data_IF_398019767372
#
_entry.id   IF_398019767372
#
_cell.length_a   1.000
_cell.length_b   1.000
_cell.length_c   1.000
_cell.angle_alpha   90.00
_cell.angle_beta   90.00
_cell.angle_gamma   90.00
#
_symmetry.space_group_name_H-M   'P 1'
#
loop_
_entity.id
_entity.type
_entity.pdbx_description
1 polymer ?
#
# COMPACT_ATOMS: atom_id res chain seq x y z
N UNK A 1 9.60 5.87 0.56
CA UNK A 1 8.20 6.30 1.77
C UNK A 1 6.89 5.74 1.49
N UNK A 2 6.72 5.52 0.13
CA UNK A 2 5.56 4.70 -0.77
C UNK A 2 5.33 3.28 0.06
N UNK A 3 4.49 2.83 0.31
CA UNK A 3 4.31 1.51 1.17
C UNK A 3 4.71 0.61 -0.37
N UNK A 4 3.90 0.99 -1.17
CA UNK A 4 3.97 -0.13 -2.40
C UNK A 4 5.57 -0.04 -2.58
N UNK A 5 6.13 0.59 -2.94
CA UNK A 5 7.72 1.01 -3.35
C UNK A 5 9.00 0.25 -2.37
N UNK A 6 8.27 0.41 -0.99
CA UNK A 6 9.14 -0.20 -0.11
C UNK A 6 8.84 -1.70 -0.38
N UNK A 7 7.85 -2.10 -0.18
CA UNK A 7 7.09 -3.80 -0.14
C UNK A 7 8.23 -4.44 -1.45
N UNK A 8 8.14 -3.69 -2.76
CA UNK A 8 8.71 -3.98 -4.28
C UNK A 8 10.55 -4.07 -3.53
N UNK A 9 10.88 -2.94 -3.48
CA UNK A 9 12.19 -3.21 -2.78
C UNK A 9 12.97 -4.18 -1.81
N UNK A 10 11.89 -4.22 -0.95
CA UNK A 10 12.69 -5.18 0.16
C UNK A 10 11.75 -6.40 0.60
N UNK A 11 10.52 -6.27 0.02
CA UNK A 11 9.65 -7.32 0.60
C UNK A 11 8.80 -7.03 2.12
N UNK A 12 9.18 -5.76 2.36
CA UNK A 12 8.81 -5.19 3.81
C UNK A 12 6.76 -5.53 3.96
N UNK A 13 6.66 -6.16 4.45
CA UNK A 13 4.78 -6.54 4.54
C UNK A 13 4.11 -5.91 6.28
N UNK A 14 5.16 -4.65 6.94
CA UNK A 14 4.26 -4.57 7.84
C UNK A 14 3.01 -3.06 7.65
N UNK A 15 1.99 -3.22 8.39
CA UNK A 15 0.94 -2.48 8.87
C UNK A 15 1.28 -0.93 9.53
N UNK A 16 2.50 -0.35 8.99
CA UNK A 16 2.66 0.49 10.15
C UNK A 16 2.92 1.89 9.15
N UNK A 17 2.24 2.00 7.79
CA UNK A 17 2.40 3.01 7.25
C UNK A 17 1.73 4.61 7.88
N UNK A 18 1.25 4.48 8.88
CA UNK A 18 0.96 5.71 9.73
C UNK A 18 2.24 6.30 10.30
N UNK A 19 3.33 5.69 10.50
CA UNK A 19 3.94 6.41 11.32
C UNK A 19 5.31 6.94 9.79
N UNK A 20 6.26 7.72 9.73
CA UNK A 20 7.28 7.63 9.40
C UNK A 20 8.21 6.44 8.85
N UNK A 21 7.80 6.45 7.67
CA UNK A 21 9.14 4.58 7.53
C UNK A 21 9.92 5.31 5.98
N UNK A 22 10.95 4.64 5.80
CA UNK A 22 11.66 4.70 4.03
C UNK A 22 12.92 3.99 4.13
N UNK A 23 12.81 3.30 2.73
CA UNK A 23 13.98 2.38 2.35
C UNK A 23 14.72 3.49 1.50
N UNK A 24 15.90 3.39 2.16
CA UNK A 24 17.13 4.12 1.47
C UNK A 24 17.62 2.82 0.41
N UNK A 25 18.04 3.55 -0.82
CA UNK A 25 19.19 2.97 -2.30
C UNK A 25 19.84 3.84 -1.86
N UNK A 26 21.02 2.52 -2.39
CA UNK A 26 22.61 3.39 -2.29
C UNK A 26 22.95 2.68 -3.51
N UNK A 27 24.17 3.36 -4.40
CA UNK A 27 24.09 2.84 -5.40
C UNK A 27 25.16 1.91 -5.02
N UNK A 28 25.96 1.89 -4.60
CA UNK A 28 27.06 1.05 -3.66
C UNK A 28 26.87 0.12 -2.60
N UNK A 29 25.79 -0.10 -2.36
CA UNK A 29 25.20 -0.97 -0.93
C UNK A 29 24.60 -2.04 -1.87
N UNK A 30 25.65 -3.36 -1.11
CA UNK A 30 24.44 -4.70 -2.12
C UNK A 30 23.12 -5.02 -1.66
N UNK A 31 22.27 -4.27 -0.81
CA UNK A 31 21.24 -4.18 -0.24
C UNK A 31 20.47 -2.28 0.03
N UNK A 32 19.55 -2.75 0.18
CA UNK A 32 18.85 -1.41 0.57
C UNK A 32 18.61 -1.55 1.81
N UNK A 33 17.85 -0.40 2.68
CA UNK A 33 18.19 -0.02 3.86
C UNK A 33 16.51 0.21 4.52
N UNK A 34 16.04 -0.31 5.24
CA UNK A 34 14.70 0.21 5.81
C UNK A 34 15.14 0.40 7.22
N UNK A 35 14.26 2.02 7.86
CA UNK A 35 14.29 2.60 8.49
C UNK A 35 12.69 2.95 8.83
N UNK A 36 12.48 2.46 10.15
CA UNK A 36 11.06 2.92 10.64
C UNK A 36 11.12 2.68 11.95
N UNK A 37 9.79 2.79 12.68
CA UNK A 37 9.74 2.46 14.20
C UNK A 37 10.34 1.66 14.67
N UNK A 38 11.01 1.68 16.29
CA UNK A 38 11.82 0.76 16.59
C UNK A 38 10.75 -0.29 16.95
N UNK A 39 9.52 -0.10 17.42
CA UNK A 39 8.53 -1.44 17.53
C UNK A 39 7.85 -2.28 16.42
N UNK A 40 8.34 -2.03 14.66
CA UNK A 40 8.23 -2.41 14.07
C UNK A 40 9.60 -3.07 13.08
N UNK A 41 10.43 -3.09 13.62
CA UNK A 41 11.89 -3.50 13.20
C UNK A 41 12.12 -5.76 13.17
N UNK A 42 11.10 -5.97 14.05
CA UNK A 42 10.83 -7.46 13.89
C UNK A 42 9.54 -7.40 12.93
N UNK A 43 9.12 -6.85 12.32
CA UNK A 43 7.91 -6.77 11.18
C UNK A 43 9.17 -7.06 10.13
N UNK A 44 10.21 -5.70 9.77
CA UNK A 44 10.75 -6.15 8.76
C UNK A 44 12.05 -6.93 8.77
N UNK A 45 12.25 -7.43 10.00
CA UNK A 45 13.09 -8.95 9.79
C UNK A 45 12.85 -9.62 9.45
N UNK A 46 10.90 -10.03 9.54
CA UNK A 46 10.83 -11.40 8.69
C UNK A 46 10.01 -11.53 7.68
N UNK A 47 9.69 -9.94 7.11
CA UNK A 47 9.35 -9.82 5.75
C UNK A 47 10.14 -9.51 4.81
N UNK A 48 11.37 -9.15 5.02
CA UNK A 48 12.16 -8.59 4.29
C UNK A 48 13.47 -9.55 3.73
N UNK A 49 14.20 -9.39 2.87
CA UNK A 49 15.10 -10.40 2.62
C UNK A 49 16.54 -9.88 3.01
N UNK A 50 16.81 -8.48 3.51
CA UNK A 50 17.61 -7.53 4.05
C UNK A 50 18.37 -8.63 5.39
N UNK A 51 19.56 -8.29 5.52
CA UNK A 51 20.34 -8.52 6.95
C UNK A 51 19.74 -7.41 7.83
N UNK A 52 19.61 -7.90 9.07
CA UNK A 52 19.92 -7.49 10.67
C UNK A 52 20.09 -5.88 10.74
N UNK A 53 21.43 -5.94 10.08
CA UNK A 53 22.01 -4.25 9.85
C UNK A 53 21.26 -3.69 9.08
N UNK A 54 20.99 -3.88 7.91
CA UNK A 54 20.11 -3.01 6.81
C UNK A 54 18.90 -2.96 7.81
N UNK A 55 18.19 -3.08 8.88
CA UNK A 55 16.99 -2.98 9.12
C UNK A 55 17.34 -2.04 10.34
N UNK A 56 17.11 -1.02 10.59
CA UNK A 56 17.05 0.16 11.49
C UNK A 56 15.93 0.46 11.98
N UNK A 57 15.83 0.48 13.59
CA UNK A 57 14.61 1.20 14.13
C UNK A 57 14.98 2.27 14.98
N UNK A 58 14.12 3.51 14.56
CA UNK A 58 14.00 4.42 15.28
C UNK A 58 13.51 4.95 16.72
N UNK A 59 13.89 5.66 17.74
CA UNK A 59 13.20 4.99 19.24
C UNK A 59 12.02 5.90 18.90
N UNK A 60 10.79 5.50 20.14
CA UNK A 60 9.48 5.82 19.95
C UNK A 60 9.23 7.48 20.23
N UNK A 61 10.16 7.70 20.91
CA UNK A 61 10.43 9.58 21.52
C UNK A 61 10.29 10.47 20.11
N UNK A 62 10.76 9.53 18.99
CA UNK A 62 10.21 10.67 17.19
C UNK A 62 8.82 10.60 17.00
N UNK A 63 8.53 9.64 17.80
CA UNK A 63 6.57 9.58 16.95
C UNK A 63 5.80 10.71 17.81
N UNK A 64 5.24 11.50 16.78
CA UNK A 64 4.41 12.64 17.20
C UNK A 64 4.56 13.57 18.74
N UNK A 65 6.46 13.71 18.06
CA UNK A 65 7.07 14.24 18.97
C UNK A 65 6.96 15.90 18.61
N UNK A 66 7.45 17.14 19.09
CA UNK A 66 7.11 18.32 18.97
C UNK A 66 8.39 18.98 18.54
N UNK A 67 9.45 18.73 18.75
CA UNK A 67 11.12 18.99 18.83
C UNK A 67 11.65 17.92 18.36
N UNK A 68 11.30 16.86 18.02
CA UNK A 68 12.16 16.32 16.64
C UNK A 68 11.32 15.51 15.81
N UNK A 69 11.58 15.19 14.52
CA UNK A 69 11.17 14.36 13.35
C UNK A 69 12.18 13.00 13.25
N UNK A 70 11.37 11.79 13.00
CA UNK A 70 11.68 10.59 12.35
C UNK A 70 12.82 10.81 11.63
N UNK A 71 12.88 11.84 10.78
CA UNK A 71 13.63 12.24 9.48
C UNK A 71 15.49 12.89 10.46
N UNK A 72 15.08 13.41 11.18
CA UNK A 72 16.10 13.56 11.68
C UNK A 72 16.99 12.42 12.19
N UNK A 73 16.45 11.63 12.73
CA UNK A 73 17.47 10.16 12.88
C UNK A 73 17.61 9.94 11.48
N UNK A 74 16.41 9.87 10.24
CA UNK A 74 17.09 9.41 9.33
C UNK A 74 18.44 10.03 8.55
N UNK A 75 18.41 11.47 8.58
CA UNK A 75 19.08 12.42 8.12
C UNK A 75 20.61 11.89 9.13
N UNK A 76 20.62 11.80 10.43
CA UNK A 76 22.03 11.32 11.35
C UNK A 76 22.78 10.23 10.27
N UNK A 77 21.67 9.21 10.21
CA UNK A 77 22.08 7.70 9.24
C UNK A 77 22.80 8.32 8.47
N UNK A 78 22.18 8.65 6.98
CA UNK A 78 22.66 9.46 6.17
C UNK A 78 23.81 9.96 6.38
N UNK A 79 24.26 10.91 7.38
CA UNK A 79 25.42 11.33 7.57
C UNK A 79 26.41 10.38 8.35
N UNK A 80 25.98 9.64 8.93
CA UNK A 80 27.55 8.81 9.55
C UNK A 80 27.82 7.47 8.77
N UNK A 81 26.96 7.62 7.43
CA UNK A 81 27.45 6.59 6.14
C UNK A 81 27.96 7.62 5.26
N UNK A 82 28.33 8.76 5.21
CA UNK A 82 29.26 9.61 4.80
C UNK A 82 28.37 10.07 3.63
N UNK A 83 26.93 10.51 3.34
CA UNK A 83 26.12 10.30 2.32
C UNK A 83 25.77 11.67 2.02
N UNK A 84 25.98 12.74 3.14
CA UNK A 84 25.60 13.88 3.61
C UNK A 84 25.44 15.16 2.66
N UNK A 85 26.51 14.77 1.59
CA UNK A 85 26.72 15.65 0.51
C UNK A 85 26.73 15.19 -0.63
N UNK A 86 25.99 14.05 -0.48
CA UNK A 86 25.39 13.69 -2.38
C UNK A 86 24.39 13.95 -2.40
N UNK A 87 24.02 13.36 -4.55
CA UNK A 87 22.62 13.76 -4.38
C UNK A 87 21.68 12.74 -4.12
N UNK A 88 20.57 12.93 -3.72
CA UNK A 88 19.63 12.18 -2.65
C UNK A 88 17.83 12.36 -3.64
N UNK A 89 17.87 11.68 -4.13
CA UNK A 89 16.51 11.43 -4.77
C UNK A 89 15.42 11.30 -3.87
N UNK A 90 14.40 11.88 -3.77
CA UNK A 90 13.42 11.71 -3.55
C UNK A 90 11.84 11.50 -3.56
N UNK A 91 10.94 10.67 -3.26
CA UNK A 91 9.65 10.49 -3.38
C UNK A 91 9.03 11.23 -3.12
N UNK A 92 9.05 12.95 -3.67
CA UNK A 92 8.48 13.95 -3.74
C UNK A 92 6.69 14.14 -3.68
N UNK A 93 6.20 13.06 -4.71
CA UNK A 93 4.49 12.94 -4.59
C UNK A 93 4.13 11.78 -3.96
N UNK A 94 4.95 11.42 -2.85
CA UNK A 94 4.44 10.66 -2.61
C UNK A 94 3.42 11.28 -0.90
N UNK A 95 2.27 10.61 -1.03
CA UNK A 95 1.46 10.70 0.74
C UNK A 95 1.97 10.74 1.68
N UNK A 96 3.42 9.67 1.92
CA UNK A 96 3.85 9.41 3.21
C UNK A 96 5.33 10.14 3.36
N UNK A 97 5.37 11.14 2.32
CA UNK A 97 6.75 11.76 2.39
C UNK A 97 6.25 13.00 2.69
N UNK A 98 6.02 13.80 3.73
CA UNK A 98 5.46 14.95 4.20
C UNK A 98 6.56 16.51 3.86
N UNK A 99 5.50 17.63 3.79
CA UNK A 99 6.38 18.38 3.38
C UNK A 99 7.67 18.58 4.92
N UNK A 100 6.81 18.65 5.96
CA UNK A 100 7.83 18.34 7.39
C UNK A 100 8.90 17.26 7.12
N UNK A 101 8.50 16.17 6.96
CA UNK A 101 10.08 15.07 6.16
C UNK A 101 10.78 15.75 5.60
N UNK A 102 10.57 16.61 4.60
CA UNK A 102 11.36 17.42 3.88
C UNK A 102 12.48 18.11 4.30
N UNK A 103 11.74 19.28 4.96
CA UNK A 103 12.18 20.36 6.01
C UNK A 103 13.21 19.24 6.92
N UNK A 104 13.09 18.89 7.99
CA UNK A 104 13.99 17.81 8.45
C UNK A 104 15.54 17.07 7.51
N UNK A 105 14.91 16.37 6.97
CA UNK A 105 16.37 16.10 5.77
C UNK A 105 17.03 17.77 5.46
N UNK A 106 16.41 18.45 4.89
CA UNK A 106 17.14 19.89 4.03
C UNK A 106 17.40 20.69 5.20
N UNK A 107 17.20 20.83 6.32
CA UNK A 107 17.67 21.08 7.98
C UNK A 107 19.08 20.61 8.09
N UNK A 108 18.96 19.25 8.31
CA UNK A 108 20.29 18.49 8.66
C UNK A 108 20.66 18.12 7.76
N UNK A 109 20.80 18.04 6.52
CA UNK A 109 21.49 17.96 5.57
C UNK A 109 21.84 19.49 4.38
N UNK A 110 22.60 20.26 4.67
CA UNK A 110 22.62 21.36 3.83
C UNK A 110 23.31 21.04 2.82
N UNK A 111 24.70 20.55 2.80
CA UNK A 111 25.70 20.04 1.69
C UNK A 111 24.60 19.00 0.77
N UNK A 112 23.83 18.02 1.06
CA UNK A 112 22.90 17.65 0.08
C UNK A 112 22.22 18.38 -1.01
N UNK A 113 22.36 17.73 -1.97
CA UNK A 113 21.66 17.86 -3.30
C UNK A 113 20.08 17.14 -3.90
N UNK A 114 18.85 18.06 -2.71
CA UNK A 114 17.54 17.13 -3.18
C UNK A 114 17.44 17.29 -4.95
N UNK A 115 16.59 16.00 -5.45
CA UNK A 115 16.44 15.49 -6.79
C UNK A 115 14.87 14.99 -6.23
N UNK A 116 13.69 15.53 -7.01
CA UNK A 116 12.68 14.80 -7.11
C UNK A 116 13.29 13.65 -7.81
N UNK A 117 12.58 12.52 -7.30
CA UNK A 117 12.79 10.95 -8.00
C UNK A 117 11.53 10.68 -7.38
N UNK A 118 10.15 11.23 -7.42
CA UNK A 118 9.22 10.64 -7.61
C UNK A 118 8.59 9.60 -8.86
N UNK A 119 8.22 8.81 -8.58
CA UNK A 119 7.19 7.27 -9.77
C UNK A 119 8.67 6.85 -10.24
N UNK A 120 10.21 7.40 -9.94
CA UNK A 120 11.01 6.50 -10.16
C UNK A 120 11.01 4.86 -10.17
N UNK A 121 10.51 4.59 -8.36
CA UNK A 121 10.59 2.87 -8.69
C UNK A 121 9.02 2.82 -9.15
N UNK A 122 7.97 3.20 -9.68
CA UNK A 122 6.53 3.19 -10.25
C UNK A 122 6.96 2.83 -11.67
N UNK A 123 8.00 3.56 -12.34
CA UNK A 123 8.40 3.28 -13.39
C UNK A 123 9.14 2.20 -13.34
N UNK A 124 9.90 1.62 -12.48
CA UNK A 124 10.59 0.29 -12.52
C UNK A 124 9.67 -0.55 -12.34
N UNK A 125 8.40 -0.77 -11.29
CA UNK A 125 7.62 -1.40 -11.47
C UNK A 125 6.54 -1.65 -12.55
N UNK A 126 6.39 -0.68 -13.49
CA UNK A 126 5.45 -0.54 -14.76
C UNK A 126 5.20 -2.24 -15.73
N UNK A 127 6.94 -2.34 -15.86
CA UNK A 127 6.88 -3.75 -16.51
C UNK A 127 7.26 -4.84 -15.84
N UNK A 128 6.59 -5.63 -15.52
CA UNK A 128 6.39 -6.87 -14.19
C UNK A 128 7.00 -8.10 -15.00
N UNK A 129 7.82 -8.56 -13.90
CA UNK A 129 8.43 -9.85 -14.17
C UNK A 129 7.65 -11.12 -14.09
N UNK A 130 7.66 -12.47 -14.85
CA UNK A 130 6.98 -13.72 -14.96
C UNK A 130 6.54 -13.88 -13.54
N UNK A 131 7.22 -13.77 -12.30
CA UNK A 131 6.86 -13.97 -11.39
C UNK A 131 5.95 -13.02 -10.55
N UNK A 132 6.01 -12.05 -11.08
CA UNK A 132 4.66 -11.04 -10.43
C UNK A 132 4.06 -11.49 -11.52
N UNK A 133 4.00 -11.41 -12.60
CA UNK A 133 2.18 -12.15 -13.17
C UNK A 133 2.03 -12.92 -12.33
N UNK A 134 2.82 -14.20 -12.38
CA UNK A 134 1.60 -15.27 -11.71
C UNK A 134 1.17 -15.07 -10.32
N UNK A 135 1.62 -13.96 -9.41
CA UNK A 135 1.32 -13.35 -8.18
C UNK A 135 0.15 -12.61 -8.73
N UNK A 136 0.19 -12.09 -9.93
CA UNK A 136 -1.52 -11.20 -10.16
C UNK A 136 -2.11 -11.72 -10.82
N UNK A 137 -1.87 -13.27 -11.50
CA UNK A 137 -2.81 -14.41 -11.98
C UNK A 137 -3.52 -15.17 -10.66
N UNK A 138 -2.95 -15.32 -9.76
CA UNK A 138 -3.58 -15.72 -8.58
C UNK A 138 -4.50 -14.22 -7.83
N UNK A 139 -4.16 -13.37 -7.82
CA UNK A 139 -4.84 -12.27 -7.51
C UNK A 139 -6.34 -12.41 -8.41
N UNK A 140 -5.87 -12.53 -9.52
CA UNK A 140 -7.11 -12.42 -10.55
C UNK A 140 -8.22 -13.65 -9.92
N UNK A 141 -7.78 -14.61 -9.79
CA UNK A 141 -8.51 -15.98 -9.42
C UNK A 141 -8.82 -15.36 -7.90
N UNK A 142 -8.73 -14.87 -6.98
CA UNK A 142 -9.29 -14.25 -5.34
C UNK A 142 -10.75 -13.43 -6.14
N UNK A 143 -10.34 -12.50 -7.01
CA UNK A 143 -11.17 -11.65 -7.63
C UNK A 143 -12.12 -12.19 -8.19
N UNK A 144 -11.89 -13.35 -8.83
CA UNK A 144 -12.84 -13.91 -9.88
C UNK A 144 -14.13 -14.39 -9.00
N UNK A 145 -13.64 -14.78 -7.28
CA UNK A 145 -14.50 -15.62 -6.78
C UNK A 145 -15.50 -14.59 -6.20
N UNK A 146 -14.60 -12.84 -5.67
CA UNK A 146 -15.01 -12.24 -5.25
C UNK A 146 -16.45 -11.77 -5.98
N UNK A 147 -15.93 -11.39 -7.39
CA UNK A 147 -16.95 -10.67 -8.47
C UNK A 147 -18.23 -11.46 -8.21
N UNK A 148 -18.23 -13.14 -8.44
CA UNK A 148 -19.19 -13.74 -8.68
C UNK A 148 -20.09 -13.46 -7.11
N UNK A 149 -19.54 -13.87 -5.94
CA UNK A 149 -20.40 -13.69 -4.93
C UNK A 149 -20.95 -12.12 -4.75
N UNK A 150 -20.16 -11.30 -5.17
CA UNK A 150 -20.46 -9.44 -5.34
C UNK A 150 -21.77 -9.94 -6.08
N UNK A 151 -22.04 -10.46 -7.25
CA UNK A 151 -22.98 -10.14 -8.61
C UNK A 151 -24.33 -11.03 -7.93
N UNK A 152 -23.88 -12.29 -7.02
CA UNK A 152 -25.01 -13.14 -6.37
C UNK A 152 -25.77 -12.53 -4.96
N UNK A 153 -24.99 -11.87 -4.83
CA UNK A 153 -25.61 -10.96 -3.52
C UNK A 153 -26.08 -9.59 -4.25
N UNK A 154 -25.85 -8.98 -4.89
CA UNK A 154 -26.64 -8.24 -5.63
C UNK A 154 -28.39 -8.40 -6.06
N UNK A 155 -29.28 -8.88 -4.66
CA UNK A 155 -30.94 -9.16 -5.20
C UNK A 155 -31.22 -8.03 -4.03
N UNK A 156 -32.56 -7.62 -4.65
CA UNK A 156 -33.83 -7.20 -4.00
C UNK A 156 -33.96 -7.50 -2.28
N UNK A 157 -33.73 -6.27 -2.08
CA UNK A 157 -33.62 -6.31 0.17
C UNK A 157 -32.63 -6.95 0.85
N UNK A 158 -31.57 -7.23 0.19
CA UNK A 158 -30.89 -7.95 0.35
C UNK A 158 -29.38 -6.28 0.56
N UNK A 159 -29.30 -6.00 2.22
CA UNK A 159 -28.17 -4.41 2.29
C UNK A 159 -26.87 -4.94 1.56
N UNK A 160 -26.46 -3.82 1.47
CA UNK A 160 -25.31 -3.80 0.90
C UNK A 160 -24.00 -3.99 1.87
N UNK A 161 -24.36 -3.56 2.90
CA UNK A 161 -23.62 -3.74 3.59
C UNK A 161 -23.06 -5.63 3.84
N UNK A 162 -24.16 -6.35 4.42
CA UNK A 162 -24.38 -7.80 3.96
C UNK A 162 -23.83 -8.10 2.66
N UNK A 163 -23.93 -7.85 1.67
CA UNK A 163 -23.36 -7.83 0.02
C UNK A 163 -21.70 -7.88 0.54
N UNK A 164 -21.24 -6.59 0.99
CA UNK A 164 -19.81 -5.78 1.16
C UNK A 164 -18.68 -7.36 2.21
N UNK A 165 -19.55 -7.72 3.27
CA UNK A 165 -19.05 -8.57 3.83
C UNK A 165 -18.77 -9.69 3.71
N UNK A 166 -19.91 -10.66 2.77
CA UNK A 166 -19.76 -11.85 1.94
C UNK A 166 -17.95 -11.72 0.54
N UNK A 167 -18.37 -10.31 0.17
CA UNK A 167 -17.17 -10.27 -0.56
C UNK A 167 -16.14 -10.14 0.00
N UNK A 168 -15.93 -9.34 1.04
CA UNK A 168 -14.27 -9.04 1.26
C UNK A 168 -14.26 -10.76 2.37
N UNK A 169 -14.95 -11.47 2.53
CA UNK A 169 -15.02 -12.94 3.00
C UNK A 169 -13.79 -13.75 1.73
N UNK A 170 -14.72 -13.35 0.73
CA UNK A 170 -14.19 -14.08 -0.07
C UNK A 170 -12.81 -13.55 -0.53
N UNK A 171 -12.63 -12.64 -0.83
CA UNK A 171 -11.21 -12.02 -0.85
C UNK A 171 -10.05 -12.46 0.35
N UNK A 172 -10.58 -12.47 1.85
CA UNK A 172 -9.70 -12.71 2.24
C UNK A 172 -8.97 -14.29 2.39
N UNK A 173 -11.06 -14.80 2.42
CA UNK A 173 -10.09 -16.70 2.23
C UNK A 173 -9.58 -17.21 1.13
N UNK A 174 -9.40 -16.13 0.01
CA UNK A 174 -9.39 -16.61 -1.66
C UNK A 174 -9.44 -18.04 -1.77
N UNK A 175 -8.58 -18.72 -2.44
CA UNK A 175 -8.88 -19.91 -3.25
C UNK A 175 -8.63 -20.77 -2.02
N UNK A 176 -9.02 -22.26 -2.79
CA UNK A 176 -8.72 -23.32 -1.49
C UNK A 176 -6.88 -23.46 -1.49
N UNK A 177 -6.41 -23.11 -2.21
CA UNK A 177 -4.95 -23.30 -2.70
C UNK A 177 -4.15 -22.07 -1.39
N UNK A 178 -4.64 -21.16 -1.75
CA UNK A 178 -4.40 -19.75 -0.94
C UNK A 178 -4.87 -18.89 -0.89
N UNK A 179 -4.69 -18.34 0.48
CA UNK A 179 -5.42 -17.01 1.10
C UNK A 179 -5.50 -16.13 0.06
N UNK A 180 -5.86 -14.96 0.42
CA UNK A 180 -5.98 -13.57 -0.10
C UNK A 180 -5.20 -12.22 1.07
N UNK A 181 -4.72 -11.40 0.46
CA UNK A 181 -4.66 -10.61 1.03
C UNK A 181 -5.49 -9.16 1.15
N UNK A 182 -5.62 -8.31 2.26
CA UNK A 182 -6.19 -7.17 2.21
C UNK A 182 -5.87 -6.33 1.05
N UNK A 183 -7.35 -5.87 0.21
CA UNK A 183 -7.04 -4.87 -1.00
C UNK A 183 -6.62 -3.40 -0.46
N UNK A 184 -5.90 -2.76 -1.44
CA UNK A 184 -5.67 -1.22 -1.39
C UNK A 184 -6.63 -0.40 -1.60
N UNK A 185 -7.61 -1.04 -2.16
CA UNK A 185 -9.01 -0.52 -2.03
C UNK A 185 -10.28 -1.86 -1.66
N UNK A 186 -11.19 -0.82 -0.82
CA UNK A 186 -12.35 -1.52 -0.30
C UNK A 186 -13.07 -1.98 -1.32
N UNK A 187 -14.09 -2.73 -1.10
CA UNK A 187 -15.23 -2.96 -2.00
C UNK A 187 -16.03 -1.63 -2.24
N UNK A 188 -16.12 -1.30 -3.34
CA UNK A 188 -17.34 0.15 -3.75
C UNK A 188 -18.44 -0.26 -4.14
N UNK A 189 -19.38 -0.03 -3.94
CA UNK A 189 -20.80 -0.79 -4.18
C UNK A 189 -21.93 0.29 -4.49
N UNK A 190 -21.79 1.91 -5.24
CA UNK A 190 -22.58 2.22 -5.61
C UNK A 190 -23.82 2.02 -6.07
N UNK A 191 -24.85 2.12 -5.73
CA UNK A 191 -26.16 1.51 -5.99
C UNK A 191 -27.50 2.53 -6.42
N UNK A 192 -28.38 2.37 -6.85
CA UNK A 192 -29.26 3.18 -7.53
C UNK A 192 -28.61 4.76 -7.82
N UNK A 193 -29.52 5.80 -7.09
CA UNK A 193 -28.74 7.23 -7.70
C UNK A 193 -27.29 7.40 -7.12
N UNK A 194 -26.72 6.62 -6.11
CA UNK A 194 -25.38 6.54 -6.15
C UNK A 194 -24.63 6.31 -7.15
N UNK A 195 -24.53 5.31 -8.08
CA UNK A 195 -23.70 5.33 -9.65
C UNK A 195 -23.22 6.33 -10.34
N UNK A 196 -24.28 7.76 -9.54
CA UNK A 196 -23.82 8.54 -10.79
C UNK A 196 -22.46 9.65 -9.58
N UNK A 197 -22.12 8.88 -8.44
CA UNK A 197 -21.16 9.37 -8.27
C UNK A 197 -19.82 8.48 -7.97
N UNK A 198 -18.73 8.28 -8.99
CA UNK A 198 -17.58 7.55 -8.33
C UNK A 198 -16.99 7.65 -7.37
N UNK A 199 -16.65 6.14 -6.82
CA UNK A 199 -15.57 6.16 -5.35
C UNK A 199 -16.85 5.85 -4.30
N UNK A 200 -17.85 5.99 -4.16
CA UNK A 200 -18.76 5.62 -2.83
C UNK A 200 -18.63 4.12 -2.62
N UNK A 201 -18.43 3.94 -1.45
CA UNK A 201 -18.75 2.93 -1.16
C UNK A 201 -19.90 2.01 -1.04
N UNK A 202 -20.62 1.52 0.18
CA UNK A 202 -21.64 1.04 0.66
C UNK A 202 -22.77 1.92 1.58
N UNK A 203 -24.16 1.39 1.71
CA UNK A 203 -24.35 1.60 2.91
C UNK A 203 -25.52 0.37 3.60
N UNK A 204 -26.11 1.01 4.86
CA UNK A 204 -26.82 -0.32 5.54
C UNK A 204 -28.18 -0.59 4.13
N UNK A 205 -28.56 0.50 3.46
CA UNK A 205 -29.64 0.33 2.87
C UNK A 205 -29.94 -0.85 1.84
N UNK A 206 -30.73 -1.75 1.35
CA UNK A 206 -31.22 -2.83 0.64
C UNK A 206 -30.75 -2.35 -0.84
N UNK A 207 -30.46 -3.04 -1.59
CA UNK A 207 -30.46 -2.99 -2.70
C UNK A 207 -32.21 -3.16 -3.64
N UNK A 208 -32.76 -2.17 -4.60
CA UNK A 208 -33.86 -2.50 -5.06
C UNK A 208 -34.08 -2.34 -6.30
N UNK A 209 -35.38 -3.24 -7.00
CA UNK A 209 -35.80 -3.36 -8.28
C UNK A 209 -35.65 -2.00 -9.15
N UNK A 210 -35.10 -1.97 -10.50
CA UNK A 210 -35.10 -1.00 -11.62
C UNK A 210 -33.55 -0.32 -10.86
N UNK A 211 -32.98 -0.83 -10.01
CA UNK A 211 -31.32 0.30 -9.72
C UNK A 211 -30.45 -0.73 -10.55
N UNK A 212 -29.63 0.04 -11.08
CA UNK A 212 -27.85 -0.39 -10.80
C UNK A 212 -27.27 -0.15 -9.78
N UNK A 213 -26.53 -1.48 -9.74
CA UNK A 213 -25.21 -1.36 -8.68
C UNK A 213 -23.81 -1.47 -9.59
N UNK A 214 -22.70 -0.51 -9.30
CA UNK A 214 -21.28 -0.96 -9.83
C UNK A 214 -20.74 -1.41 -8.49
N UNK A 215 -20.40 -2.68 -9.35
CA UNK A 215 -19.06 -3.47 -7.99
C UNK A 215 -17.88 -3.19 -8.50
N UNK A 216 -17.09 -2.23 -7.89
CA UNK A 216 -15.57 -2.58 -8.24
C UNK A 216 -14.58 -2.73 -7.09
N UNK A 217 -14.13 -4.01 -7.04
CA UNK A 217 -13.20 -4.56 -6.44
C UNK A 217 -12.02 -4.98 -6.84
N UNK A 218 -11.12 -5.98 -5.76
CA UNK A 218 -9.66 -6.17 -5.95
C UNK A 218 -9.87 -7.42 -5.46
N UNK A 219 -8.79 -8.52 -6.32
CA UNK A 219 -7.99 -9.71 -5.65
C UNK A 219 -6.80 -9.05 -5.07
N UNK A 220 -6.20 -9.77 -4.15
CA UNK A 220 -5.02 -9.30 -3.85
C UNK A 220 -3.98 -10.36 -2.92
N UNK A 221 -2.70 -10.61 -3.43
CA UNK A 221 -2.05 -12.31 -3.43
C UNK A 221 -0.91 -11.55 -3.29
N UNK A 222 0.08 -11.21 -1.93
CA UNK A 222 1.07 -10.81 -2.05
C UNK A 222 1.84 -9.84 -2.55
N UNK A 223 0.59 -8.69 -1.83
CA UNK A 223 0.19 -7.08 -2.54
C UNK A 223 0.47 -7.05 -3.99
N UNK A 224 0.39 -8.29 -4.22
CA UNK A 224 -0.40 -8.09 -5.54
C UNK A 224 -1.36 -7.72 -6.15
N UNK A 225 -2.10 -7.15 -6.76
CA UNK A 225 -3.44 -7.02 -7.00
C UNK A 225 -4.18 -7.15 -8.26
N UNK A 226 -5.88 -7.45 -8.84
CA UNK A 226 -5.88 -7.65 -9.44
C UNK A 226 -7.15 -6.56 -9.45
N UNK A 227 -7.55 -5.39 -10.14
CA UNK A 227 -8.90 -5.07 -10.26
C UNK A 227 -9.63 -5.14 -11.32
N UNK A 228 -11.32 -4.86 -10.79
CA UNK A 228 -12.48 -4.87 -11.98
C UNK A 228 -13.57 -4.63 -11.87
N UNK A 229 -13.90 -3.47 -12.71
CA UNK A 229 -15.57 -3.36 -12.53
C UNK A 229 -17.00 -3.92 -13.48
N UNK A 230 -17.60 -4.28 -12.32
CA UNK A 230 -18.83 -4.82 -12.78
C UNK A 230 -19.86 -3.88 -12.44
N UNK A 231 -21.23 -3.97 -13.67
CA UNK A 231 -22.30 -3.34 -13.26
C UNK A 231 -23.84 -4.33 -13.30
N UNK A 232 -24.46 -4.51 -12.22
CA UNK A 232 -25.32 -5.56 -11.73
C UNK A 232 -26.76 -4.51 -12.45
N UNK A 233 -27.76 -4.61 -12.72
CA UNK A 233 -29.05 -4.35 -13.16
C UNK A 233 -29.98 -5.41 -12.74
N UNK A 234 -30.90 -4.45 -11.06
CA UNK A 234 -32.03 -5.39 -11.07
C UNK A 234 -33.41 -4.94 -11.39
N UNK A 235 -33.68 -6.26 -12.45
CA UNK A 235 -34.68 -5.82 -13.30
C UNK A 235 -36.22 -6.49 -12.80
#
# INVERSE_FOLDING_TARGET
TDPANMNYLTGYDGWSFYVPQVVLVHVEAAQPIWIGRKMDVRAAEVTTYLTRDNVIGYPDDYVQSLIKHPFDFVADRIIAWGWGEQVIGLEMDSYYFTATSYFSLHHQLPNARFQDAALLVNWVRSVKSDAEIALMQRAARILEKAMTTGIDRVQEGTRQCDAVADIMHAQVSGTPEYGGDYTAIVPMLPSGEGTSTPHLTWSDQPFKRGEATILELAGCHQRYHCPQARTVFLG
#
